data_IF_544742541107
#
_entry.id   IF_544742541107
#
_cell.length_a   1.000
_cell.length_b   1.000
_cell.length_c   1.000
_cell.angle_alpha   90.00
_cell.angle_beta   90.00
_cell.angle_gamma   90.00
#
_symmetry.space_group_name_H-M   'P 1'
#
loop_
_entity.id
_entity.type
_entity.pdbx_description
1 polymer ?
#
# COMPACT_ATOMS: atom_id res chain seq x y z
N UNK A 1 -7.79 24.14 -34.88
CA UNK A 1 -8.12 24.57 -33.23
C UNK A 1 -8.37 23.81 -32.30
N UNK A 2 -6.66 23.63 -31.35
CA UNK A 2 -6.45 22.31 -30.60
C UNK A 2 -7.55 23.04 -29.01
N UNK A 3 -8.32 22.74 -28.85
CA UNK A 3 -9.40 23.13 -27.97
C UNK A 3 -8.78 21.96 -26.39
N UNK A 4 -7.68 22.74 -26.27
CA UNK A 4 -6.40 21.94 -24.91
C UNK A 4 -6.94 22.07 -23.32
N UNK A 5 -7.90 22.22 -23.33
CA UNK A 5 -8.81 22.02 -21.61
C UNK A 5 -8.45 20.57 -20.88
N UNK A 6 -7.78 20.57 -21.45
CA UNK A 6 -7.09 18.86 -20.23
C UNK A 6 -5.83 19.71 -19.51
N UNK A 7 -6.43 19.24 -18.01
CA UNK A 7 -5.48 19.58 -17.16
C UNK A 7 -4.21 18.63 -17.15
N UNK A 8 -2.62 19.08 -17.20
CA UNK A 8 -1.79 18.61 -17.05
C UNK A 8 -1.69 17.51 -16.45
N UNK A 9 -2.02 17.34 -15.16
CA UNK A 9 -2.28 16.45 -14.16
C UNK A 9 -3.55 15.55 -13.78
N UNK A 10 -3.65 14.47 -13.91
CA UNK A 10 -5.01 13.44 -13.81
C UNK A 10 -4.85 13.48 -11.95
N UNK A 11 -6.04 13.30 -11.39
CA UNK A 11 -6.69 13.06 -10.43
C UNK A 11 -5.20 11.85 -9.29
N UNK A 12 -4.83 11.02 -10.38
CA UNK A 12 -3.74 9.60 -10.16
C UNK A 12 -2.78 10.46 -9.67
N UNK A 13 -2.27 11.34 -10.61
CA UNK A 13 -1.53 12.11 -10.42
C UNK A 13 -1.17 12.95 -9.54
N UNK A 14 -2.12 13.49 -9.33
CA UNK A 14 -2.48 15.13 -8.16
C UNK A 14 -2.41 13.91 -6.36
N UNK A 15 -2.87 13.35 -6.29
CA UNK A 15 -2.83 12.25 -5.47
C UNK A 15 -1.51 11.79 -4.80
N UNK A 16 -0.94 11.23 -5.92
CA UNK A 16 0.21 10.54 -5.84
C UNK A 16 1.56 11.60 -5.19
N UNK A 17 1.68 12.98 -6.06
CA UNK A 17 2.81 14.12 -5.66
C UNK A 17 2.27 14.21 -4.98
N UNK A 18 0.85 14.66 -3.80
CA UNK A 18 0.54 15.10 -2.86
C UNK A 18 0.73 14.25 -1.83
N UNK A 19 0.98 12.65 -1.98
CA UNK A 19 1.30 12.03 -1.02
C UNK A 19 3.29 12.34 -0.61
N UNK A 20 3.74 12.27 -2.32
CA UNK A 20 5.06 12.31 -2.39
C UNK A 20 5.53 13.26 -1.28
N UNK A 21 4.72 14.85 -2.08
CA UNK A 21 5.53 15.88 -1.23
C UNK A 21 5.19 16.40 0.15
N UNK A 22 4.34 14.93 1.07
CA UNK A 22 4.15 15.04 2.21
C UNK A 22 4.95 13.83 2.63
N UNK A 23 5.84 13.60 2.10
CA UNK A 23 6.72 12.29 2.96
C UNK A 23 7.88 13.10 2.61
N UNK A 24 8.25 14.02 1.69
CA UNK A 24 9.77 14.94 1.18
C UNK A 24 9.52 16.05 2.49
N UNK A 25 8.60 16.68 2.41
CA UNK A 25 8.46 17.44 3.72
C UNK A 25 8.91 16.81 5.26
N UNK A 26 7.44 16.08 5.57
CA UNK A 26 7.89 15.62 6.79
C UNK A 26 9.61 14.60 7.00
N UNK A 27 10.17 14.33 6.18
CA UNK A 27 11.47 13.30 6.51
C UNK A 27 12.08 14.75 6.14
N UNK A 28 12.31 16.03 5.58
CA UNK A 28 13.03 17.23 6.02
C UNK A 28 13.08 17.47 7.05
N UNK A 29 11.88 17.95 7.64
CA UNK A 29 11.69 18.11 8.96
C UNK A 29 11.83 17.51 10.15
N UNK A 30 11.88 16.52 9.62
CA UNK A 30 12.24 14.81 10.51
C UNK A 30 13.48 14.08 10.43
N UNK A 31 14.45 15.15 10.08
CA UNK A 31 15.96 14.07 8.64
C UNK A 31 16.86 13.24 9.97
N UNK A 32 16.80 14.15 10.94
CA UNK A 32 17.59 13.41 11.65
C UNK A 32 17.25 12.12 12.22
N UNK A 33 15.73 12.07 12.75
CA UNK A 33 15.12 10.98 12.99
C UNK A 33 14.38 9.74 12.03
N UNK A 34 15.17 10.22 10.18
CA UNK A 34 14.75 9.29 9.15
C UNK A 34 15.98 8.41 9.10
N UNK A 35 15.40 7.35 9.41
CA UNK A 35 16.31 6.37 8.53
C UNK A 35 16.97 6.35 7.46
N UNK A 36 17.27 6.42 6.76
CA UNK A 36 18.24 6.16 5.43
C UNK A 36 17.66 7.29 4.29
N UNK A 37 17.33 8.90 5.28
CA UNK A 37 16.50 9.83 4.60
C UNK A 37 17.40 9.62 3.36
N UNK A 38 18.97 9.78 3.19
CA UNK A 38 19.83 9.93 2.00
C UNK A 38 19.57 9.67 1.23
N UNK A 39 18.31 8.02 0.78
CA UNK A 39 18.27 7.46 0.39
C UNK A 39 16.86 7.34 -0.26
N UNK A 40 15.72 7.53 0.45
CA UNK A 40 14.87 7.77 0.11
C UNK A 40 13.96 9.02 -0.50
N UNK A 41 14.53 10.42 0.47
CA UNK A 41 14.58 11.56 -0.30
C UNK A 41 14.96 11.25 -1.61
N UNK A 42 16.03 11.59 -1.98
CA UNK A 42 16.14 11.19 -3.61
C UNK A 42 15.43 10.47 -4.50
N UNK A 43 15.02 9.11 -3.94
CA UNK A 43 14.16 8.22 -4.56
C UNK A 43 12.74 9.30 -4.99
N UNK A 44 12.29 9.97 -4.04
CA UNK A 44 11.26 10.55 -4.36
C UNK A 44 11.42 11.45 -4.66
N UNK A 45 12.19 12.16 -4.54
CA UNK A 45 12.18 13.60 -5.38
C UNK A 45 12.26 12.82 -7.06
N UNK A 46 13.25 12.02 -7.07
CA UNK A 46 13.15 11.60 -8.94
C UNK A 46 11.79 10.38 -9.32
N UNK A 47 11.27 9.66 -8.25
CA UNK A 47 9.56 9.32 -8.58
C UNK A 47 8.52 10.80 -9.27
N UNK A 48 8.50 11.74 -7.75
CA UNK A 48 7.92 12.97 -8.22
C UNK A 48 8.06 13.80 -9.67
N UNK A 49 9.26 14.04 -9.81
CA UNK A 49 10.14 14.71 -11.13
C UNK A 49 9.59 13.49 -12.50
N UNK A 50 9.85 12.56 -12.27
CA UNK A 50 9.54 11.33 -13.36
C UNK A 50 7.63 11.35 -13.64
N UNK A 51 6.68 11.59 -12.43
CA UNK A 51 5.73 11.68 -12.83
C UNK A 51 5.36 13.02 -13.92
N UNK A 52 5.86 14.29 -13.29
CA UNK A 52 5.78 15.50 -13.78
C UNK A 52 6.13 15.47 -15.53
N UNK A 53 7.45 15.09 -15.79
CA UNK A 53 7.81 14.36 -16.89
C UNK A 53 7.27 13.73 -17.71
N UNK A 54 6.41 12.92 -17.31
CA UNK A 54 5.55 11.96 -17.84
C UNK A 54 4.39 12.71 -18.31
N UNK A 55 3.51 13.50 -17.37
CA UNK A 55 2.36 14.10 -17.20
C UNK A 55 2.64 15.09 -18.23
N UNK A 56 3.78 15.85 -18.37
CA UNK A 56 4.28 16.92 -19.54
C UNK A 56 4.56 16.26 -21.16
N UNK A 57 4.78 14.94 -20.97
CA UNK A 57 5.40 14.66 -22.04
C UNK A 57 4.00 14.11 -22.69
N UNK A 58 3.24 13.15 -22.15
CA UNK A 58 1.98 12.91 -22.76
C UNK A 58 1.22 14.19 -22.92
N UNK A 59 0.96 15.41 -22.20
CA UNK A 59 0.23 16.44 -22.66
C UNK A 59 0.53 16.89 -24.23
N UNK A 60 2.28 16.89 -24.21
CA UNK A 60 2.92 17.62 -25.60
C UNK A 60 2.65 16.66 -26.80
N UNK A 61 2.42 15.29 -26.45
CA UNK A 61 2.21 14.47 -27.77
C UNK A 61 1.10 14.57 -28.75
N UNK A 62 1.25 15.17 -29.98
CA UNK A 62 0.66 14.79 -30.81
C UNK A 62 -0.14 13.42 -31.00
N UNK A 63 -1.40 13.07 -30.80
CA UNK A 63 -1.68 11.97 -31.43
C UNK A 63 -2.34 11.12 -32.50
N UNK A 64 -2.06 12.13 -33.00
CA UNK A 64 -2.02 12.28 -34.77
C UNK A 64 -1.06 11.70 -35.03
N UNK A 65 -0.03 12.22 -34.63
CA UNK A 65 1.40 11.93 -35.03
C UNK A 65 1.65 10.38 -34.37
N UNK A 66 1.61 10.42 -33.48
CA UNK A 66 2.47 9.31 -32.62
C UNK A 66 1.53 8.45 -31.88
N UNK A 67 0.41 7.68 -32.10
CA UNK A 67 -0.72 7.27 -31.66
C UNK A 67 0.15 6.03 -30.92
N UNK A 68 0.71 5.02 -31.34
CA UNK A 68 1.68 3.89 -30.48
C UNK A 68 2.09 4.91 -29.09
N UNK A 69 2.97 5.51 -29.06
CA UNK A 69 3.26 6.37 -27.82
C UNK A 69 2.62 7.17 -27.03
N UNK A 70 1.40 7.69 -27.41
CA UNK A 70 0.07 8.21 -26.73
C UNK A 70 -0.52 6.35 -26.13
N UNK A 71 -0.69 5.65 -26.88
CA UNK A 71 -1.39 4.34 -26.04
C UNK A 71 -0.02 3.74 -24.81
N UNK A 72 1.25 3.74 -25.04
CA UNK A 72 1.92 3.63 -24.13
C UNK A 72 2.30 4.31 -22.93
N UNK A 73 2.31 5.54 -23.38
CA UNK A 73 2.26 6.89 -22.27
C UNK A 73 1.13 6.83 -21.38
N UNK A 74 -0.08 6.61 -22.06
CA UNK A 74 -1.71 6.15 -21.06
C UNK A 74 -1.51 4.87 -20.27
N UNK A 75 -0.83 3.96 -20.31
CA UNK A 75 -0.42 2.79 -20.12
C UNK A 75 0.47 2.93 -18.69
N UNK A 76 1.18 3.15 -19.11
CA UNK A 76 2.45 3.37 -18.34
C UNK A 76 1.62 4.66 -16.78
N UNK A 77 1.31 5.94 -17.51
CA UNK A 77 0.55 7.01 -16.51
C UNK A 77 -0.92 5.77 -15.41
N UNK A 78 -1.02 5.45 -16.23
CA UNK A 78 -2.23 4.06 -15.72
C UNK A 78 -1.93 3.29 -14.46
N UNK A 79 -0.83 2.84 -14.40
CA UNK A 79 -0.19 1.71 -14.13
C UNK A 79 1.19 2.04 -13.34
N UNK A 80 1.59 3.01 -13.90
CA UNK A 80 2.46 3.58 -12.38
C UNK A 80 2.20 3.31 -10.60
N UNK A 81 1.13 3.78 -10.29
CA UNK A 81 0.69 4.11 -9.08
C UNK A 81 0.77 2.15 -8.50
N UNK A 82 0.33 1.68 -9.57
CA UNK A 82 0.28 -0.02 -8.76
C UNK A 82 1.52 -0.28 -8.33
N UNK A 83 2.48 -0.29 -9.32
CA UNK A 83 4.39 -0.35 -8.77
C UNK A 83 4.75 0.63 -7.69
N UNK A 84 4.37 1.72 -7.75
CA UNK A 84 4.68 2.49 -6.59
C UNK A 84 4.29 1.92 -5.20
N UNK A 85 3.17 1.45 -4.88
CA UNK A 85 2.31 1.07 -3.95
C UNK A 85 3.40 -0.20 -2.81
N UNK A 86 4.10 -0.63 -3.77
CA UNK A 86 5.06 -1.79 -3.10
C UNK A 86 6.09 -1.32 -2.43
N UNK A 87 7.22 0.22 -3.44
CA UNK A 87 7.62 1.01 -2.52
C UNK A 87 6.98 1.88 -1.81
N UNK A 88 6.24 2.40 -1.77
CA UNK A 88 5.64 3.50 -0.74
C UNK A 88 5.44 2.45 0.37
N UNK A 89 5.25 1.34 0.54
CA UNK A 89 4.74 0.76 2.08
C UNK A 89 5.86 0.19 2.27
N UNK A 90 6.69 -0.41 1.64
CA UNK A 90 8.30 -0.78 2.21
C UNK A 90 9.13 0.19 2.85
N UNK A 91 9.08 1.59 1.97
CA UNK A 91 10.66 2.33 2.37
C UNK A 91 9.41 3.41 3.90
N UNK A 92 7.68 2.89 4.32
CA UNK A 92 7.46 3.16 5.51
C UNK A 92 8.30 3.09 6.83
N UNK A 93 9.07 2.23 6.85
CA UNK A 93 9.81 2.17 8.12
C UNK A 93 11.01 3.41 7.85
N UNK A 94 10.95 3.86 7.21
CA UNK A 94 12.29 5.04 7.23
C UNK A 94 12.03 6.15 7.61
N UNK A 95 10.06 6.55 7.76
CA UNK A 95 9.86 7.63 8.28
C UNK A 95 8.80 7.81 9.32
N UNK A 96 8.14 6.59 9.17
CA UNK A 96 7.13 5.96 10.31
C UNK A 96 7.48 6.61 11.86
N UNK A 97 8.89 6.61 12.50
CA UNK A 97 8.95 7.07 13.52
C UNK A 97 9.51 8.52 13.89
N UNK A 98 9.44 9.21 13.31
CA UNK A 98 9.81 10.71 12.76
C UNK A 98 8.96 11.46 14.24
N UNK A 99 7.99 11.29 14.35
CA UNK A 99 7.04 12.32 15.09
C UNK A 99 7.00 11.43 16.64
N UNK A 100 6.99 10.08 16.56
CA UNK A 100 6.44 9.18 17.63
C UNK A 100 7.93 8.37 17.62
N UNK A 101 8.69 8.34 18.37
CA UNK A 101 9.80 7.44 18.29
C UNK A 101 9.39 6.21 18.78
N UNK A 102 8.64 5.77 19.87
CA UNK A 102 8.33 4.81 20.34
C UNK A 102 6.63 4.17 19.36
N UNK A 103 6.96 2.92 19.19
CA UNK A 103 5.60 2.15 18.53
C UNK A 103 4.72 2.53 19.46
N UNK A 104 3.44 2.79 18.56
CA UNK A 104 1.63 3.00 19.59
C UNK A 104 1.38 1.86 19.95
N UNK A 105 1.61 0.83 19.66
CA UNK A 105 1.24 -0.23 19.96
C UNK A 105 0.70 -1.10 21.39
N UNK A 106 1.06 -0.33 22.38
CA UNK A 106 0.34 -0.27 24.00
C UNK A 106 -0.51 0.40 24.11
N UNK A 107 -1.40 1.52 23.22
CA UNK A 107 -2.23 2.28 23.39
C UNK A 107 -3.36 1.45 22.53
N UNK A 108 -2.98 0.44 21.72
CA UNK A 108 -3.67 -0.04 20.44
C UNK A 108 -3.92 -1.49 21.06
N UNK A 109 -3.48 -2.50 22.14
CA UNK A 109 -3.34 -3.34 23.08
C UNK A 109 -4.02 -3.01 24.19
N UNK A 110 -4.01 -1.69 24.48
CA UNK A 110 -5.15 -1.36 25.99
C UNK A 110 -6.35 -1.15 25.39
N UNK A 111 -7.05 -0.60 23.79
CA UNK A 111 -8.28 -0.86 23.44
C UNK A 111 -8.72 -2.22 23.52
N UNK A 112 -7.83 -3.08 22.70
CA UNK A 112 -8.11 -4.29 22.74
C UNK A 112 -8.23 -4.87 24.00
N UNK A 113 -7.57 -4.59 24.68
CA UNK A 113 -8.36 -4.78 26.63
C UNK A 113 -9.16 -4.45 27.36
N UNK A 114 -9.80 -3.28 26.59
CA UNK A 114 -11.18 -2.59 27.39
C UNK A 114 -12.56 -3.13 26.79
N UNK A 115 -12.26 -3.66 25.07
CA UNK A 115 -13.03 -4.21 24.34
C UNK A 115 -13.42 -5.37 24.63
N UNK A 116 -12.24 -6.65 24.90
CA UNK A 116 -12.88 -7.78 24.54
C UNK A 116 -12.24 -8.27 25.64
N UNK A 117 -11.54 -7.45 26.88
CA UNK A 117 -10.97 -8.16 28.50
C UNK A 117 -9.78 -8.74 27.96
N UNK A 118 -9.30 -9.25 26.89
CA UNK A 118 -7.88 -9.84 26.53
C UNK A 118 -7.97 -9.27 25.29
N UNK A 119 -6.61 -10.11 25.18
CA UNK A 119 -5.63 -9.93 23.42
C UNK A 119 -6.18 -10.48 22.68
N UNK A 120 -7.39 -10.59 21.81
CA UNK A 120 -7.50 -11.64 20.75
C UNK A 120 -6.23 -11.75 19.53
N UNK A 121 -5.92 -10.92 19.20
CA UNK A 121 -4.39 -11.20 18.24
C UNK A 121 -3.42 -12.45 19.10
N UNK A 122 -3.69 -12.79 20.43
CA UNK A 122 -2.78 -13.23 20.34
C UNK A 122 -3.39 -14.73 21.15
N UNK A 123 -4.53 -14.53 21.72
CA UNK A 123 -5.46 -15.79 22.31
C UNK A 123 -5.82 -16.64 21.40
N UNK A 124 -6.39 -15.70 20.34
CA UNK A 124 -6.84 -16.60 19.19
C UNK A 124 -5.80 -17.62 18.93
N UNK A 125 -4.68 -17.27 18.33
CA UNK A 125 -3.69 -18.13 18.13
C UNK A 125 -3.38 -19.39 19.24
N UNK A 126 -3.69 -19.30 20.56
CA UNK A 126 -3.22 -20.23 21.66
C UNK A 126 -4.69 -21.14 21.43
N UNK A 127 -5.96 -20.78 21.17
CA UNK A 127 -7.25 -21.30 21.41
C UNK A 127 -7.45 -21.81 19.97
N UNK A 128 -6.84 -21.28 19.10
CA UNK A 128 -7.05 -22.43 17.50
C UNK A 128 -6.30 -22.42 16.87
N UNK A 129 -4.87 -23.48 17.59
CA UNK A 129 -4.01 -23.99 17.36
C UNK A 129 -3.90 -25.10 16.25
N UNK A 130 -4.92 -25.57 15.71
CA UNK A 130 -5.36 -26.41 15.07
C UNK A 130 -4.68 -25.90 13.73
N UNK A 131 -4.41 -27.40 12.58
CA UNK A 131 -3.55 -27.08 11.38
C UNK A 131 -4.55 -26.59 10.17
N UNK A 132 -5.80 -27.05 10.49
CA UNK A 132 -6.63 -26.21 9.36
C UNK A 132 -7.57 -24.92 10.00
N UNK A 133 -7.77 -25.00 11.01
CA UNK A 133 -7.54 -23.23 10.98
C UNK A 133 -6.71 -22.31 10.87
N UNK A 134 -5.15 -22.47 11.00
CA UNK A 134 -4.33 -21.38 10.65
C UNK A 134 -4.19 -21.68 9.11
N UNK A 135 -3.89 -22.87 8.15
CA UNK A 135 -4.11 -22.73 7.22
C UNK A 135 -5.44 -21.95 6.37
N UNK A 136 -6.32 -21.86 6.95
CA UNK A 136 -7.69 -21.12 6.47
C UNK A 136 -7.53 -19.78 6.76
N UNK A 137 -6.56 -19.55 7.82
CA UNK A 137 -6.98 -17.75 7.79
C UNK A 137 -5.75 -17.06 6.60
N UNK A 138 -4.48 -17.97 7.05
CA UNK A 138 -3.50 -17.79 5.83
C UNK A 138 -3.50 -17.66 4.75
N UNK A 139 -4.53 -18.95 4.45
CA UNK A 139 -5.52 -18.93 3.01
C UNK A 139 -6.61 -17.61 2.53
N UNK A 140 -7.10 -17.34 3.39
CA UNK A 140 -8.01 -15.67 3.72
C UNK A 140 -7.08 -14.69 2.99
N UNK A 141 -5.81 -14.53 4.09
CA UNK A 141 -5.23 -13.40 3.59
C UNK A 141 -4.68 -13.91 2.64
N UNK A 142 -3.62 -14.42 2.30
CA UNK A 142 -3.38 -15.02 0.59
C UNK A 142 -4.51 -14.67 -0.05
N UNK A 143 -5.39 -14.69 -0.48
CA UNK A 143 -6.15 -14.40 -1.34
C UNK A 143 -6.53 -12.81 -1.65
N UNK A 144 -5.26 -11.95 -0.89
CA UNK A 144 -6.02 -10.68 -1.20
C UNK A 144 -4.78 -10.23 -2.06
N UNK A 145 -3.63 -11.26 -2.01
CA UNK A 145 -2.97 -10.95 -3.47
C UNK A 145 -2.84 -11.44 -4.61
N UNK A 146 -4.12 -12.25 -5.11
CA UNK A 146 -5.03 -12.27 -6.64
C UNK A 146 -5.85 -11.28 -6.33
N UNK A 147 -6.41 -10.88 -5.37
CA UNK A 147 -7.28 -9.91 -5.75
C UNK A 147 -6.98 -8.43 -6.10
N UNK A 148 -5.54 -8.10 -5.37
CA UNK A 148 -5.07 -6.68 -6.02
C UNK A 148 -4.65 -6.74 -7.38
N UNK A 149 -4.09 -8.00 -7.86
CA UNK A 149 -3.81 -7.79 -9.39
C UNK A 149 -4.67 -8.13 -10.44
N UNK A 150 -6.10 -9.40 -9.59
CA UNK A 150 -6.26 -10.34 -10.61
C UNK A 150 -7.66 -9.21 -11.09
N UNK A 151 -8.18 -8.78 -10.42
CA UNK A 151 -9.24 -7.56 -10.63
C UNK A 151 -9.21 -6.47 -11.46
N UNK A 152 -8.21 -5.66 -11.38
CA UNK A 152 -7.42 -4.73 -12.04
C UNK A 152 -6.57 -5.17 -13.35
N UNK A 153 -6.48 -6.21 -13.76
CA UNK A 153 -6.26 -6.82 -15.09
C UNK A 153 -7.37 -7.67 -15.56
N UNK A 154 -8.00 -8.17 -15.10
CA UNK A 154 -9.44 -7.79 -15.96
C UNK A 154 -10.34 -7.00 -15.92
N UNK A 155 -10.40 -5.38 -14.98
CA UNK A 155 -11.33 -4.56 -15.72
C UNK A 155 -10.49 -3.91 -16.72
N UNK A 156 -9.29 -4.26 -16.65
CA UNK A 156 -8.09 -3.45 -17.99
C UNK A 156 -8.45 -3.98 -19.25
N UNK A 157 -8.79 -5.40 -19.24
CA UNK A 157 -8.60 -5.84 -20.95
C UNK A 157 -10.70 -5.54 -21.16
N UNK A 158 -11.30 -5.99 -20.22
CA UNK A 158 -12.93 -5.54 -20.38
C UNK A 158 -13.88 -4.82 -20.17
N UNK A 159 -13.08 -3.68 -19.06
CA UNK A 159 -14.25 -2.54 -18.54
C UNK A 159 -12.84 -1.39 -18.30
N UNK A 160 -13.05 -0.74 -19.21
CA UNK A 160 -11.36 0.16 -18.93
C UNK A 160 -11.85 1.60 -18.43
N UNK A 161 -12.94 1.63 -18.22
CA UNK A 161 -13.94 2.65 -17.17
C UNK A 161 -14.04 2.14 -15.87
N UNK A 162 -14.19 1.23 -15.52
CA UNK A 162 -14.09 0.48 -14.60
C UNK A 162 -12.37 0.30 -13.76
N UNK A 163 -11.71 0.53 -14.22
CA UNK A 163 -10.23 0.12 -14.06
C UNK A 163 -9.64 1.44 -13.72
N UNK A 164 -9.84 1.98 -14.77
CA UNK A 164 -9.68 3.87 -14.44
C UNK A 164 -10.42 4.34 -12.61
N UNK A 165 -10.94 3.96 -12.22
CA UNK A 165 -11.80 4.22 -11.21
C UNK A 165 -11.46 3.36 -10.37
N UNK A 166 -11.18 1.91 -9.93
CA UNK A 166 -10.62 1.18 -9.29
C UNK A 166 -9.20 1.74 -8.48
N UNK A 167 -8.35 1.86 -9.92
CA UNK A 167 -7.03 2.48 -9.49
C UNK A 167 -6.91 3.83 -8.64
N UNK A 168 -8.06 4.38 -9.29
CA UNK A 168 -7.90 5.69 -8.32
C UNK A 168 -8.30 5.70 -6.75
N UNK A 169 -9.43 4.89 -6.84
CA UNK A 169 -9.77 4.29 -5.31
C UNK A 169 -9.08 3.59 -4.84
N UNK A 170 -8.00 2.84 -5.25
CA UNK A 170 -7.03 1.79 -4.60
C UNK A 170 -5.86 2.81 -3.84
N UNK A 171 -5.55 3.80 -5.29
CA UNK A 171 -4.34 4.65 -4.90
C UNK A 171 -4.84 5.71 -3.56
N UNK A 172 -6.40 6.29 -3.68
CA UNK A 172 -6.33 7.30 -2.48
C UNK A 172 -6.57 6.36 -1.57
N UNK A 173 -7.00 4.88 -1.10
CA UNK A 173 -7.04 4.05 0.42
C UNK A 173 -5.39 3.81 1.19
N UNK A 174 -4.75 3.42 0.07
CA UNK A 174 -3.54 3.41 0.00
C UNK A 174 -2.81 4.67 0.53
N UNK A 175 -2.76 5.73 -0.37
CA UNK A 175 -2.34 6.88 0.05
C UNK A 175 -2.69 7.47 1.54
N UNK A 176 -3.84 7.32 1.97
CA UNK A 176 -4.47 7.42 3.60
C UNK A 176 -3.82 6.77 4.27
N UNK A 177 -3.98 5.50 4.20
CA UNK A 177 -3.49 4.33 4.84
C UNK A 177 -1.76 5.17 5.27
N UNK A 178 -1.25 5.46 3.93
CA UNK A 178 0.77 5.32 4.16
C UNK A 178 0.33 6.46 4.93
N UNK A 179 0.26 7.53 4.91
CA UNK A 179 0.22 9.44 5.42
C UNK A 179 -0.41 8.76 6.86
N UNK A 180 -1.61 8.52 7.29
CA UNK A 180 -1.52 7.96 8.21
C UNK A 180 0.02 6.71 9.20
N UNK A 181 0.23 5.65 8.58
CA UNK A 181 1.35 4.96 8.86
C UNK A 181 2.64 6.02 9.29
N UNK A 182 2.66 7.10 8.54
CA UNK A 182 3.97 7.49 8.27
C UNK A 182 4.27 8.71 9.51
N UNK A 183 2.53 8.76 10.57
CA UNK A 183 2.40 9.29 11.73
C UNK A 183 2.44 8.46 12.57
N UNK A 184 1.86 7.62 12.72
CA UNK A 184 1.27 6.82 13.46
C UNK A 184 1.55 5.64 13.83
N UNK A 185 3.25 4.80 14.30
CA UNK A 185 3.75 3.85 13.82
C UNK A 185 2.97 2.93 14.35
N UNK A 186 2.39 1.85 14.12
CA UNK A 186 1.77 0.88 14.94
C UNK A 186 2.06 -0.63 14.59
N UNK A 187 2.74 -1.75 14.59
CA UNK A 187 3.52 -2.78 14.70
C UNK A 187 2.27 -3.51 14.10
N UNK A 188 1.44 -3.96 14.67
CA UNK A 188 0.27 -4.98 15.11
C UNK A 188 0.59 -5.94 16.17
N UNK A 189 -0.30 -7.18 15.40
CA UNK A 189 0.11 -8.36 16.26
C UNK A 189 1.47 -8.84 16.47
N UNK A 190 2.43 -8.56 15.28
CA UNK A 190 3.52 -8.46 16.02
C UNK A 190 4.30 -7.72 16.74
N UNK A 191 3.99 -7.00 17.29
CA UNK A 191 4.77 -6.25 18.40
C UNK A 191 5.35 -6.70 19.56
N UNK A 192 5.11 -8.19 20.04
CA UNK A 192 5.38 -8.94 20.75
C UNK A 192 6.75 -9.80 20.39
N UNK A 193 8.11 -9.98 21.15
CA UNK A 193 8.86 -10.65 20.26
C UNK A 193 8.40 -11.58 20.27
N UNK A 194 8.22 -12.90 20.86
CA UNK A 194 7.27 -14.12 20.94
C UNK A 194 6.49 -14.21 19.69
N UNK A 195 5.73 -13.75 19.24
CA UNK A 195 4.50 -13.75 18.42
C UNK A 195 5.41 -12.90 16.68
N UNK A 196 6.18 -12.13 16.81
CA UNK A 196 7.17 -11.92 15.70
C UNK A 196 7.61 -13.27 15.25
N UNK A 197 8.45 -13.71 16.03
CA UNK A 197 9.40 -15.19 16.19
C UNK A 197 8.47 -16.24 15.55
N UNK A 198 7.30 -16.09 16.11
CA UNK A 198 6.36 -17.08 15.10
C UNK A 198 5.66 -16.91 14.21
N UNK A 199 5.40 -15.89 13.66
CA UNK A 199 5.38 -15.69 11.97
C UNK A 199 6.53 -15.69 11.24
N UNK A 200 7.69 -15.84 11.95
CA UNK A 200 8.94 -16.45 10.66
C UNK A 200 9.01 -17.75 10.72
N UNK A 201 8.45 -18.51 11.61
CA UNK A 201 8.81 -19.58 12.08
C UNK A 201 8.30 -20.79 10.54
N UNK A 202 8.57 -21.11 9.72
CA UNK A 202 7.59 -22.19 9.00
C UNK A 202 7.57 -23.54 9.60
N UNK A 203 5.98 -23.47 9.50
CA UNK A 203 5.03 -24.25 10.62
C UNK A 203 4.16 -24.05 9.60
N UNK A 204 2.83 -25.16 9.91
CA UNK A 204 1.76 -25.80 9.23
C UNK A 204 1.86 -26.10 7.63
N UNK A 205 1.24 -25.79 6.71
CA UNK A 205 1.09 -25.81 5.58
C UNK A 205 1.37 -24.76 4.53
N UNK A 206 0.86 -24.85 3.47
CA UNK A 206 1.27 -24.29 2.15
C UNK A 206 0.91 -22.69 2.58
N UNK A 207 0.46 -22.15 3.07
CA UNK A 207 -0.22 -20.95 3.35
C UNK A 207 0.82 -20.11 4.08
N UNK A 208 0.76 -20.92 5.03
CA UNK A 208 1.47 -20.48 6.44
C UNK A 208 2.87 -20.59 5.65
N UNK A 209 3.59 -21.10 5.14
CA UNK A 209 4.70 -20.77 4.64
C UNK A 209 5.24 -19.95 3.37
N UNK A 210 3.93 -19.45 2.61
CA UNK A 210 3.95 -18.27 1.49
C UNK A 210 3.92 -17.37 2.77
N UNK A 211 3.02 -17.15 3.67
CA UNK A 211 3.13 -16.04 4.29
C UNK A 211 4.74 -16.05 5.42
N UNK A 212 5.19 -16.71 5.81
CA UNK A 212 6.43 -16.92 6.66
C UNK A 212 7.67 -16.37 5.47
N UNK A 213 7.43 -17.09 4.15
CA UNK A 213 8.52 -16.05 2.83
C UNK A 213 8.62 -14.67 3.06
N UNK A 214 6.95 -14.18 3.13
CA UNK A 214 7.14 -13.17 2.64
C UNK A 214 7.58 -11.99 4.15
N UNK A 215 7.00 -12.36 5.13
CA UNK A 215 7.73 -11.77 6.20
C UNK A 215 9.06 -12.12 6.69
N UNK A 216 9.67 -12.92 6.28
CA UNK A 216 11.09 -13.16 6.33
C UNK A 216 11.96 -12.28 5.02
N UNK A 217 11.37 -11.66 3.48
CA UNK A 217 12.23 -10.75 2.67
C UNK A 217 11.48 -9.52 2.94
N UNK A 218 10.77 -8.94 3.60
CA UNK A 218 9.91 -7.71 3.49
C UNK A 218 9.90 -7.07 4.53
N UNK A 219 10.78 -5.80 4.74
CA UNK A 219 11.13 -5.32 6.47
C UNK A 219 10.20 -4.18 6.30
N UNK A 220 8.75 -4.76 6.58
CA UNK A 220 7.68 -3.23 6.65
C UNK A 220 7.88 -3.70 8.22
N UNK A 221 7.57 -2.64 8.54
CA UNK A 221 7.05 -2.37 10.04
C UNK A 221 5.83 -1.09 10.03
N UNK A 222 5.41 -1.09 11.22
CA UNK A 222 4.37 0.43 11.73
C UNK A 222 3.21 0.68 10.48
N UNK A 223 2.93 -0.43 10.22
CA UNK A 223 1.52 -0.07 9.21
C UNK A 223 0.27 -0.58 9.53
N UNK A 224 -0.09 -0.96 10.54
CA UNK A 224 -0.96 -2.31 11.19
C UNK A 224 -2.43 -1.73 11.42
N UNK A 225 -2.47 0.04 11.51
CA UNK A 225 -3.78 0.95 11.85
C UNK A 225 -3.68 2.42 10.88
N UNK A 226 -4.80 2.48 9.96
CA UNK A 226 -5.63 1.81 9.73
C UNK A 226 -5.76 0.65 9.28
N UNK A 227 -5.95 -0.78 9.12
CA UNK A 227 -5.87 -2.10 8.00
C UNK A 227 -5.74 -1.78 6.68
N UNK A 228 -5.18 -1.62 5.97
CA UNK A 228 -5.09 -1.41 4.22
C UNK A 228 -5.44 -2.55 3.82
N UNK A 229 -5.42 -3.90 4.03
CA UNK A 229 -5.51 -5.31 3.42
C UNK A 229 -7.14 -5.04 3.74
N UNK A 230 -8.01 -4.50 4.68
CA UNK A 230 -9.24 -4.52 4.61
C UNK A 230 -9.77 -3.63 4.15
N UNK A 231 -9.29 -2.11 4.34
CA UNK A 231 -9.92 -1.37 3.25
C UNK A 231 -9.68 -1.47 1.62
N UNK A 232 -8.48 -1.92 1.24
CA UNK A 232 -8.36 -2.29 -0.20
C UNK A 232 -9.36 -3.55 -0.57
N UNK A 233 -9.60 -4.73 0.76
CA UNK A 233 -10.28 -5.48 0.34
C UNK A 233 -11.71 -4.74 -0.28
N UNK A 234 -12.20 -4.22 0.58
CA UNK A 234 -13.82 -3.38 0.77
C UNK A 234 -13.43 -2.68 -0.61
N UNK A 235 -12.43 -1.95 -1.11
CA UNK A 235 -12.87 -1.64 -2.32
C UNK A 235 -13.09 -2.38 -3.44
N UNK A 236 -12.00 -3.11 -3.36
CA UNK A 236 -11.29 -4.52 -4.50
C UNK A 236 -13.20 -5.13 -4.42
N UNK A 237 -13.78 -5.43 -3.43
CA UNK A 237 -15.11 -5.80 -3.68
C UNK A 237 -16.14 -5.36 -3.98
N UNK A 238 -16.59 -4.01 -3.85
CA UNK A 238 -17.25 -3.32 -3.99
C UNK A 238 -17.47 -3.04 -5.77
N UNK A 239 -15.57 -2.62 -6.12
CA UNK A 239 -15.61 -2.44 -7.57
C UNK A 239 -16.32 -3.89 -8.23
N UNK A 240 -15.63 -5.07 -7.89
CA UNK A 240 -16.05 -6.52 -8.09
C UNK A 240 -17.53 -6.71 -8.37
N UNK A 241 -18.67 -6.09 -7.54
CA UNK A 241 -20.14 -6.43 -7.00
C UNK A 241 -20.63 -5.07 -8.76
N UNK A 242 -19.64 -4.11 -8.76
CA UNK A 242 -20.45 -2.85 -9.20
C UNK A 242 -19.92 -3.17 -10.95
N UNK A 243 -19.08 -3.93 -10.95
CA UNK A 243 -18.10 -4.42 -12.44
C UNK A 243 -18.80 -5.56 -12.73
N UNK A 244 -19.30 -6.76 -11.97
CA UNK A 244 -19.76 -7.81 -12.14
C UNK A 244 -20.45 -7.75 -13.86
#
# INVERSE_FOLDING_TARGET
MTNRSKSLLSAIDVITLAYIAWILLYMTVGFNRSADAYVHIPVMLSIGIGILLLAWWHRNLDPAVQPRLERLLSLVRGLYPVSLFGYFYTSGHAFNRIIFTDWQDPFFMNIDLKLFGYLPSLMWGQWHDSLLISELFHFAYFCYYPMIVGLPLYLYFKKPEGFRELIFNLSFVFYLCYFIYSILPVIGGRFIPEAMELTRTYRGGPFTHIMVFIYRHSNHLGGAFPSSHIGVTIVLTIAALRHA
#
